data_IF_629926607890
#
_entry.id   IF_629926607890
#
_cell.length_a   1.000
_cell.length_b   1.000
_cell.length_c   1.000
_cell.angle_alpha   90.00
_cell.angle_beta   90.00
_cell.angle_gamma   90.00
#
_symmetry.space_group_name_H-M   'P 1'
#
loop_
_entity.id
_entity.type
_entity.pdbx_description
1 polymer ?
#
# COMPACT_ATOMS: atom_id res chain seq x y z
N UNK A 1 65.93 -24.32 11.06
CA UNK A 1 64.37 -24.06 11.95
C UNK A 1 63.32 -23.66 11.03
N UNK A 2 62.56 -24.17 10.16
CA UNK A 2 61.74 -23.53 8.83
C UNK A 2 60.20 -23.44 9.87
N UNK A 3 60.31 -22.05 9.23
CA UNK A 3 58.78 -21.75 10.25
C UNK A 3 57.66 -21.89 8.83
N UNK A 4 57.18 -23.03 8.77
CA UNK A 4 55.98 -22.97 8.27
C UNK A 4 54.54 -22.15 8.38
N UNK A 5 54.57 -20.95 7.65
CA UNK A 5 53.24 -20.64 7.96
C UNK A 5 52.45 -20.73 6.86
N UNK A 6 51.56 -21.95 7.82
CA UNK A 6 50.09 -22.06 7.16
C UNK A 6 48.92 -20.78 6.72
N UNK A 7 48.50 -20.30 5.77
CA UNK A 7 47.57 -19.00 5.25
C UNK A 7 46.62 -19.24 6.02
N UNK A 8 45.83 -18.18 6.79
CA UNK A 8 45.02 -17.84 7.39
C UNK A 8 43.99 -17.94 6.15
N UNK A 9 42.85 -19.06 6.25
CA UNK A 9 41.37 -18.69 5.50
C UNK A 9 41.14 -18.15 6.34
N UNK A 10 39.88 -17.17 5.86
CA UNK A 10 38.89 -16.30 6.04
C UNK A 10 37.96 -17.41 6.35
N UNK A 11 37.39 -16.83 7.16
CA UNK A 11 35.67 -18.25 6.98
C UNK A 11 34.95 -17.60 6.36
N UNK A 12 34.92 -18.09 4.75
CA UNK A 12 33.86 -17.99 4.29
C UNK A 12 32.55 -18.25 4.79
N UNK A 13 31.33 -17.17 5.46
CA UNK A 13 30.21 -17.18 5.50
C UNK A 13 29.77 -17.99 4.40
N UNK A 14 29.27 -19.32 4.56
CA UNK A 14 28.28 -20.18 3.94
C UNK A 14 27.25 -18.98 3.67
N UNK A 15 26.76 -19.20 1.88
CA UNK A 15 25.45 -18.22 1.64
C UNK A 15 24.88 -18.88 2.43
N UNK A 16 23.85 -17.07 2.82
CA UNK A 16 22.45 -17.37 4.03
C UNK A 16 21.25 -18.21 2.46
N UNK A 17 20.59 -18.89 3.12
CA UNK A 17 19.46 -19.46 1.86
C UNK A 17 19.41 -18.42 0.84
N UNK A 18 19.08 -19.04 -0.47
CA UNK A 18 18.76 -18.98 -1.24
C UNK A 18 17.32 -18.06 -1.29
N UNK A 19 16.59 -18.68 -1.10
CA UNK A 19 15.08 -17.90 -0.50
C UNK A 19 15.12 -16.33 0.12
N UNK A 20 16.02 -16.03 1.08
CA UNK A 20 16.54 -14.87 1.41
C UNK A 20 16.78 -13.58 0.87
N UNK A 21 18.23 -14.28 -0.39
CA UNK A 21 18.61 -13.42 -1.08
C UNK A 21 17.21 -12.75 -2.39
N UNK A 22 15.83 -13.95 -2.49
CA UNK A 22 15.14 -13.96 -3.29
C UNK A 22 14.53 -12.66 -2.57
N UNK A 23 13.64 -13.17 -1.61
CA UNK A 23 12.47 -12.66 -0.67
C UNK A 23 13.22 -12.00 0.52
N UNK A 24 12.97 -10.56 0.66
CA UNK A 24 13.31 -9.78 1.85
C UNK A 24 12.58 -9.53 2.40
N UNK A 25 13.20 -9.43 4.26
CA UNK A 25 11.86 -9.63 5.04
C UNK A 25 11.26 -8.60 5.11
N UNK A 26 11.84 -7.03 4.45
CA UNK A 26 10.94 -5.82 4.63
C UNK A 26 10.14 -6.04 2.86
N UNK A 27 10.73 -6.68 1.97
CA UNK A 27 9.63 -6.95 1.08
C UNK A 27 8.05 -7.69 1.42
N UNK A 28 8.03 -8.78 2.54
CA UNK A 28 7.35 -8.88 3.24
C UNK A 28 6.32 -7.95 3.76
N UNK A 29 7.01 -7.23 5.12
CA UNK A 29 6.53 -6.92 6.33
C UNK A 29 5.89 -5.40 5.70
N UNK A 30 6.40 -4.94 4.36
CA UNK A 30 6.03 -3.51 4.00
C UNK A 30 4.34 -3.90 3.81
N UNK A 31 3.42 -4.38 3.56
CA UNK A 31 2.17 -4.74 3.60
C UNK A 31 1.52 -4.30 5.35
N UNK A 32 2.20 -5.68 5.79
CA UNK A 32 1.83 -5.02 7.41
C UNK A 32 2.30 -3.49 8.27
N UNK A 33 3.11 -2.77 7.24
CA UNK A 33 3.36 -1.70 7.93
C UNK A 33 2.54 -0.54 7.29
N UNK A 34 2.20 -1.28 6.26
CA UNK A 34 0.81 -0.43 5.06
C UNK A 34 -0.51 -0.25 6.03
N UNK A 35 -0.87 -1.02 7.16
CA UNK A 35 -1.84 -1.42 8.12
C UNK A 35 -1.92 -0.13 8.93
N UNK A 36 -1.00 0.11 9.09
CA UNK A 36 -0.74 1.46 10.36
C UNK A 36 -1.46 3.13 9.85
N UNK A 37 -1.97 3.49 10.51
CA UNK A 37 -2.50 4.72 10.10
C UNK A 37 -1.81 5.70 10.05
N UNK A 38 -1.88 6.90 8.99
CA UNK A 38 -0.92 7.51 8.79
C UNK A 38 0.48 7.20 8.41
N UNK A 39 1.01 6.26 8.94
CA UNK A 39 2.31 6.01 9.48
C UNK A 39 2.82 5.04 8.13
N UNK A 40 1.63 4.27 7.49
CA UNK A 40 1.51 2.98 6.87
C UNK A 40 1.98 3.86 5.50
N UNK A 41 1.26 5.17 4.68
CA UNK A 41 1.25 5.67 3.24
C UNK A 41 2.67 5.92 3.72
N UNK A 42 3.04 6.63 4.54
CA UNK A 42 4.44 7.69 4.53
C UNK A 42 5.94 6.32 4.32
N UNK A 43 5.42 5.47 5.18
CA UNK A 43 6.52 4.44 4.78
C UNK A 43 6.67 3.36 3.79
N UNK A 44 5.90 3.44 3.32
CA UNK A 44 5.80 2.53 2.01
C UNK A 44 6.08 3.48 0.66
N UNK A 45 5.70 4.69 0.86
CA UNK A 45 6.56 5.82 0.25
C UNK A 45 8.61 5.98 0.26
N UNK A 46 8.24 5.97 1.37
CA UNK A 46 9.85 5.48 1.81
C UNK A 46 10.59 4.36 1.55
N UNK A 47 10.04 3.37 1.62
CA UNK A 47 10.47 2.30 1.59
C UNK A 47 10.47 1.69 -0.24
N UNK A 48 9.90 2.40 -0.99
CA UNK A 48 9.52 2.40 -2.44
C UNK A 48 10.66 3.06 -2.92
N UNK A 49 10.96 4.22 -2.52
CA UNK A 49 12.00 5.35 -2.91
C UNK A 49 13.73 4.78 -2.69
N UNK A 50 14.05 4.52 -1.29
CA UNK A 50 15.28 4.03 -0.91
C UNK A 50 15.52 2.82 -1.55
N UNK A 51 14.47 1.34 -1.46
CA UNK A 51 15.03 0.19 -1.53
C UNK A 51 15.26 0.15 -3.24
N UNK A 52 16.61 -0.34 -3.14
CA UNK A 52 17.53 -1.12 -4.42
C UNK A 52 17.05 -2.42 -4.68
N UNK A 53 16.48 -3.15 -3.88
CA UNK A 53 16.08 -4.64 -3.98
C UNK A 53 14.82 -5.15 -4.85
N UNK A 54 14.51 -5.82 -5.93
CA UNK A 54 13.72 -5.63 -6.84
C UNK A 54 12.08 -6.17 -5.88
N UNK A 55 12.61 -7.13 -5.19
CA UNK A 55 11.38 -7.70 -4.54
C UNK A 55 10.35 -6.64 -3.32
N UNK A 56 11.56 -5.97 -2.55
CA UNK A 56 10.73 -5.17 -1.54
C UNK A 56 10.45 -3.48 -2.62
N UNK A 57 11.06 -3.45 -3.59
CA UNK A 57 10.68 -2.28 -4.31
C UNK A 57 9.18 -2.12 -4.98
N UNK A 58 8.84 -3.36 -5.56
CA UNK A 58 7.83 -3.59 -6.16
C UNK A 58 6.78 -4.40 -4.91
N UNK A 59 7.11 -4.83 -3.92
CA UNK A 59 5.93 -4.95 -2.93
C UNK A 59 5.42 -3.49 -2.38
N UNK A 60 6.66 -2.49 -2.02
CA UNK A 60 6.33 -1.31 -1.80
C UNK A 60 5.85 -0.42 -2.75
N UNK A 61 5.85 -0.67 -4.23
CA UNK A 61 4.81 0.39 -5.36
C UNK A 61 3.23 -0.17 -5.25
N UNK A 62 3.74 -1.44 -4.62
CA UNK A 62 2.16 -2.04 -4.70
C UNK A 62 1.45 -1.18 -3.84
N UNK A 63 2.13 -1.68 -2.50
CA UNK A 63 1.44 -1.16 -1.21
C UNK A 63 0.91 0.48 -1.43
N UNK A 64 1.85 0.84 -2.10
CA UNK A 64 1.97 2.41 -2.47
C UNK A 64 0.61 2.80 -3.35
N UNK A 65 0.66 2.02 -4.83
CA UNK A 65 -0.80 2.17 -5.22
C UNK A 65 -2.05 2.04 -4.75
N UNK A 66 -2.01 1.37 -3.84
CA UNK A 66 -3.01 0.82 -3.17
C UNK A 66 -3.37 1.96 -2.31
N UNK A 67 -2.69 2.53 -1.13
CA UNK A 67 -2.88 3.53 -0.88
C UNK A 67 -3.45 4.80 -1.33
N UNK A 68 -2.88 4.98 -2.93
CA UNK A 68 -3.03 6.27 -3.40
C UNK A 68 -4.24 5.99 -3.72
N UNK A 69 -4.85 5.07 -4.13
CA UNK A 69 -6.29 4.59 -4.69
C UNK A 69 -7.12 4.62 -3.71
N UNK A 70 -7.14 4.19 -2.49
CA UNK A 70 -8.21 4.22 -1.58
C UNK A 70 -8.40 5.65 -0.84
N UNK A 71 -6.77 6.19 -0.26
CA UNK A 71 -6.66 7.88 0.04
C UNK A 71 -7.73 8.74 -1.02
N UNK A 72 -7.50 8.89 -2.08
CA UNK A 72 -7.74 9.48 -3.46
C UNK A 72 -9.49 9.37 -3.25
N UNK A 73 -9.55 7.92 -3.68
CA UNK A 73 -11.34 7.50 -3.19
C UNK A 73 -12.35 8.21 -2.48
N UNK A 74 -11.17 7.89 -1.16
CA UNK A 74 -11.99 8.76 -0.23
C UNK A 74 -12.39 10.27 -0.06
N UNK A 75 -11.14 10.84 -0.40
CA UNK A 75 -11.02 12.48 -0.17
C UNK A 75 -11.77 12.74 -1.71
N UNK A 76 -12.28 11.95 -2.48
CA UNK A 76 -12.56 12.41 -4.15
C UNK A 76 -14.14 12.25 -3.75
N UNK A 77 -14.71 11.25 -2.66
CA UNK A 77 -15.80 10.99 -2.45
C UNK A 77 -16.66 11.92 -1.32
N UNK A 78 -16.10 12.77 -0.25
CA UNK A 78 -16.11 13.68 0.60
C UNK A 78 -15.99 14.88 -0.08
N UNK A 79 -14.79 15.21 -0.99
CA UNK A 79 -14.62 16.34 -1.88
C UNK A 79 -15.89 16.63 -2.64
N UNK A 80 -16.78 15.30 -3.10
CA UNK A 80 -17.79 15.77 -4.20
C UNK A 80 -19.01 15.37 -3.10
N UNK A 81 -19.54 15.25 -1.99
CA UNK A 81 -20.18 15.28 -0.97
C UNK A 81 -20.65 16.73 -0.46
N UNK A 82 -19.43 17.25 -0.08
CA UNK A 82 -19.14 18.52 0.50
C UNK A 82 -19.60 19.66 -0.68
N UNK A 83 -18.79 19.55 -1.48
CA UNK A 83 -18.84 20.37 -2.94
C UNK A 83 -20.31 20.81 -3.71
N UNK A 84 -20.85 19.38 -3.55
CA UNK A 84 -23.00 19.17 -4.09
C UNK A 84 -23.39 20.13 -2.65
N UNK A 85 -23.45 19.64 -1.54
CA UNK A 85 -24.15 20.28 -0.38
C UNK A 85 -23.39 21.68 -0.85
N UNK A 86 -22.57 22.08 -0.77
CA UNK A 86 -22.21 23.65 -1.02
C UNK A 86 -23.08 24.04 -1.93
N UNK A 87 -22.75 23.95 -3.27
CA UNK A 87 -23.20 24.14 -4.05
C UNK A 87 -24.83 24.34 -4.10
N UNK A 88 -25.71 23.75 -3.36
CA UNK A 88 -27.14 23.57 -3.13
C UNK A 88 -27.30 24.83 -2.16
N UNK A 89 -26.70 25.20 -1.47
CA UNK A 89 -26.44 26.70 -0.04
C UNK A 89 -26.95 27.31 -1.43
N UNK A 90 -25.99 27.50 -2.78
CA UNK A 90 -26.40 29.10 -3.78
C UNK A 90 -27.07 29.00 -4.57
N UNK A 91 -27.48 27.14 -4.42
CA UNK A 91 -28.61 27.27 -6.02
C UNK A 91 -29.97 26.69 -5.41
N UNK A 92 -30.77 26.90 -5.46
CA UNK A 92 -32.17 26.79 -4.82
C UNK A 92 -32.64 25.19 -5.93
N UNK A 93 -32.54 24.20 -5.10
CA UNK A 93 -32.74 23.07 -6.19
C UNK A 93 -33.97 22.86 -5.29
N UNK A 94 -35.24 22.01 -5.87
CA UNK A 94 -36.01 21.37 -4.97
C UNK A 94 -35.73 20.33 -4.06
N UNK A 95 -35.53 20.20 -2.90
CA UNK A 95 -35.84 19.16 -1.87
C UNK A 95 -35.80 17.83 -2.69
N UNK A 96 -36.43 16.95 -3.14
CA UNK A 96 -36.75 15.99 -3.90
C UNK A 96 -35.30 15.64 -4.88
N UNK A 97 -34.78 16.63 -5.47
CA UNK A 97 -33.76 16.88 -6.27
C UNK A 97 -32.81 16.71 -5.79
N UNK A 98 -32.47 17.56 -5.24
CA UNK A 98 -31.37 17.36 -3.94
C UNK A 98 -31.04 16.13 -3.39
N UNK A 99 -32.07 15.55 -3.00
CA UNK A 99 -32.13 14.53 -1.99
C UNK A 99 -31.78 13.25 -3.10
N UNK A 100 -32.17 13.16 -3.95
CA UNK A 100 -31.97 12.33 -5.30
C UNK A 100 -30.32 12.05 -5.79
N UNK A 101 -30.07 13.27 -5.67
CA UNK A 101 -28.19 13.75 -5.58
C UNK A 101 -27.54 13.32 -4.60
N UNK A 102 -27.65 13.33 -3.61
CA UNK A 102 -26.90 13.50 -2.47
C UNK A 102 -27.35 11.93 -1.78
N UNK A 103 -28.31 11.35 -1.83
CA UNK A 103 -28.29 9.67 -1.72
C UNK A 103 -27.10 9.39 -2.20
N UNK A 104 -26.68 8.94 -4.02
CA UNK A 104 -25.45 8.02 -4.42
C UNK A 104 -24.29 8.61 -3.87
N UNK A 105 -23.73 9.73 -3.46
CA UNK A 105 -22.92 10.36 -2.62
C UNK A 105 -22.61 9.87 -1.68
N UNK A 106 -23.44 9.95 -0.91
CA UNK A 106 -23.87 9.30 0.23
C UNK A 106 -23.13 8.21 0.47
N UNK A 107 -23.73 7.32 -0.73
CA UNK A 107 -23.64 5.61 -0.73
C UNK A 107 -22.48 5.64 -1.38
N UNK A 108 -21.66 6.71 -2.40
CA UNK A 108 -20.00 6.31 -2.43
C UNK A 108 -19.19 7.19 -1.59
N UNK A 109 -19.77 7.74 -0.36
CA UNK A 109 -18.75 7.85 0.41
C UNK A 109 -18.90 6.66 1.59
N UNK A 110 -19.76 6.01 1.61
CA UNK A 110 -20.00 4.46 2.18
C UNK A 110 -18.96 3.68 2.13
N UNK A 111 -19.51 3.61 0.54
CA UNK A 111 -18.54 2.47 0.24
C UNK A 111 -16.86 3.11 0.35
N UNK A 112 -16.20 3.87 0.08
CA UNK A 112 -14.89 4.10 0.03
C UNK A 112 -14.54 3.99 1.27
N UNK A 113 -15.42 4.46 2.77
CA UNK A 113 -14.93 4.01 3.69
C UNK A 113 -14.58 2.75 3.94
N UNK A 114 -16.10 2.02 3.79
CA UNK A 114 -15.78 0.48 3.31
C UNK A 114 -14.53 -0.21 2.85
N UNK A 115 -14.14 0.62 1.92
CA UNK A 115 -12.75 0.14 1.28
C UNK A 115 -11.99 0.02 1.99
N UNK A 116 -11.48 1.34 2.46
CA UNK A 116 -10.92 1.94 3.62
C UNK A 116 -10.29 0.87 4.57
N UNK A 117 -11.79 0.21 5.59
CA UNK A 117 -12.00 -0.64 6.35
C UNK A 117 -11.34 -2.42 5.72
N UNK A 118 -11.31 -2.81 4.68
CA UNK A 118 -11.64 -3.71 4.40
C UNK A 118 -9.73 -3.54 3.33
N UNK A 119 -9.25 -2.71 3.31
CA UNK A 119 -8.21 -2.62 3.28
C UNK A 119 -7.07 -3.34 4.09
N UNK A 120 -7.18 -3.28 5.66
CA UNK A 120 -6.54 -4.25 6.69
C UNK A 120 -6.56 -5.76 6.36
N UNK A 121 -7.27 -6.51 5.99
CA UNK A 121 -7.34 -7.54 5.26
C UNK A 121 -7.16 -7.69 3.65
N UNK A 122 -6.95 -6.84 2.94
CA UNK A 122 -6.06 -6.71 1.83
C UNK A 122 -4.74 -7.11 1.95
N UNK A 123 -4.29 -6.01 2.62
CA UNK A 123 -2.47 -5.95 3.18
C UNK A 123 -2.26 -7.38 3.62
N UNK A 124 -2.94 -7.88 4.48
CA UNK A 124 -2.86 -9.08 5.20
C UNK A 124 -2.74 -10.08 4.09
N UNK A 125 -3.39 -10.45 3.39
CA UNK A 125 -3.74 -11.02 2.11
C UNK A 125 -2.20 -11.13 1.32
N UNK A 126 -2.41 -9.75 0.50
CA UNK A 126 -0.59 -9.30 0.21
C UNK A 126 0.64 -9.91 0.59
N UNK A 127 0.43 -9.62 1.90
CA UNK A 127 1.44 -10.07 3.32
C UNK A 127 1.72 -11.78 2.88
N UNK A 128 0.45 -12.00 2.79
CA UNK A 128 0.55 -13.28 3.11
C UNK A 128 1.23 -14.01 1.26
N UNK A 129 0.92 -13.79 0.43
CA UNK A 129 1.45 -13.50 -1.07
C UNK A 129 2.72 -13.03 -1.02
N UNK A 130 3.29 -12.26 -0.48
CA UNK A 130 4.72 -11.67 -0.24
C UNK A 130 5.52 -13.54 0.58
N UNK A 131 5.34 -14.19 1.20
CA UNK A 131 5.94 -14.96 1.89
C UNK A 131 5.74 -15.84 0.97
N UNK A 132 4.87 -16.22 0.13
CA UNK A 132 5.00 -17.40 -1.13
C UNK A 132 5.90 -16.46 -2.30
N UNK A 133 6.67 -15.16 -2.03
CA UNK A 133 7.17 -14.77 -2.86
C UNK A 133 7.04 -14.11 -4.25
N UNK A 134 5.09 -14.04 -4.26
CA UNK A 134 4.74 -12.70 -4.99
C UNK A 134 4.36 -11.16 -4.71
N UNK A 135 5.17 -10.28 -5.36
CA UNK A 135 4.93 -9.03 -5.33
C UNK A 135 3.57 -9.23 -6.51
N UNK A 136 2.11 -9.56 -4.90
CA UNK A 136 1.11 -9.51 -5.63
C UNK A 136 0.70 -8.11 -5.97
N UNK A 137 -0.29 -7.38 -6.97
CA UNK A 137 -0.77 -6.33 -7.64
C UNK A 137 -2.00 -6.57 -6.72
N UNK A 138 -2.92 -5.18 -6.03
CA UNK A 138 -3.98 -5.26 -5.03
C UNK A 138 -4.90 -5.53 -6.49
N UNK A 139 -5.87 -5.77 -6.19
CA UNK A 139 -7.39 -5.83 -7.13
C UNK A 139 -7.73 -4.36 -7.27
N UNK A 140 -8.06 -4.37 -8.50
CA UNK A 140 -8.37 -2.63 -8.97
C UNK A 140 -7.76 -1.59 -8.61
N UNK A 141 -6.37 -1.59 -8.16
CA UNK A 141 -5.19 -0.31 -8.31
C UNK A 141 -4.99 -0.46 -9.43
N UNK A 142 -4.88 1.11 -9.56
CA UNK A 142 -4.71 1.85 -11.07
C UNK A 142 -3.17 1.59 -10.41
N UNK A 143 -2.14 1.93 -11.71
CA UNK A 143 -0.50 1.53 -11.81
C UNK A 143 -0.72 3.14 -11.49
N UNK A 144 -0.14 3.88 -10.66
CA UNK A 144 0.25 5.27 -10.26
C UNK A 144 1.45 5.97 -9.93
N UNK A 145 2.73 4.53 -9.86
CA UNK A 145 4.39 4.77 -9.48
C UNK A 145 5.36 4.35 -10.48
#
# INVERSE_FOLDING_TARGET
MSTNSSPTESPTTEPGPSILAERTLLGIFVHFIAILPFIGPIATVVIYLVSSHEFTRANARNALDWHLFVIGSVLAAFALLIGLDTLFEYVMVPDLLESAVLLPVFVLVLAAMSLGLLSAVIWIVAMAKAIFGEAWRYPFAPELV
#
